data_IF_798900197593
#
_entry.id   IF_798900197593
#
_cell.length_a   1.000
_cell.length_b   1.000
_cell.length_c   1.000
_cell.angle_alpha   90.00
_cell.angle_beta   90.00
_cell.angle_gamma   90.00
#
_symmetry.space_group_name_H-M   'P 1'
#
loop_
_entity.id
_entity.type
_entity.pdbx_description
1 polymer ?
#
# COMPACT_ATOMS: atom_id res chain seq x y z
N UNK A 1 -12.61 -18.32 10.03
CA UNK A 1 -12.55 -16.91 10.88
C UNK A 1 -11.72 -16.28 10.22
N UNK A 2 -10.54 -16.51 9.81
CA UNK A 2 -9.77 -15.56 9.72
C UNK A 2 -9.88 -15.31 7.89
N UNK A 3 -10.21 -15.30 6.88
CA UNK A 3 -10.33 -14.69 5.49
C UNK A 3 -11.89 -14.26 5.83
N UNK A 4 -12.68 -14.05 6.68
CA UNK A 4 -14.09 -12.70 6.84
C UNK A 4 -13.10 -11.84 7.48
N UNK A 5 -12.45 -11.88 8.20
CA UNK A 5 -11.75 -11.32 9.04
C UNK A 5 -11.05 -10.50 7.83
N UNK A 6 -10.38 -10.97 7.50
CA UNK A 6 -9.06 -9.95 6.28
C UNK A 6 -9.93 -9.76 4.72
N UNK A 7 -11.42 -9.76 4.88
CA UNK A 7 -12.12 -9.48 4.04
C UNK A 7 -12.80 -7.87 4.53
N UNK A 8 -13.63 -7.94 5.83
CA UNK A 8 -13.86 -7.13 6.68
C UNK A 8 -12.61 -6.04 6.46
N UNK A 9 -11.39 -6.29 6.92
CA UNK A 9 -10.11 -5.34 7.26
C UNK A 9 -10.27 -4.51 6.04
N UNK A 10 -9.88 -5.27 4.62
CA UNK A 10 -9.62 -4.64 3.41
C UNK A 10 -10.75 -3.62 3.20
N UNK A 11 -12.25 -3.70 3.45
CA UNK A 11 -13.11 -3.05 3.24
C UNK A 11 -13.19 -1.74 3.67
N UNK A 12 -12.70 -2.19 5.37
CA UNK A 12 -12.64 -0.80 6.53
C UNK A 12 -11.38 -0.16 5.72
N UNK A 13 -10.21 -0.77 5.32
CA UNK A 13 -8.68 0.26 4.54
C UNK A 13 -9.69 0.93 3.45
N UNK A 14 -10.04 0.32 2.11
CA UNK A 14 -10.52 0.67 1.50
C UNK A 14 -11.67 1.89 1.54
N UNK A 15 -12.54 2.17 2.37
CA UNK A 15 -13.73 3.21 2.88
C UNK A 15 -12.92 4.41 3.68
N UNK A 16 -11.61 3.88 4.57
CA UNK A 16 -11.00 4.56 5.13
C UNK A 16 -10.22 5.89 4.57
N UNK A 17 -9.48 5.31 3.31
CA UNK A 17 -8.87 5.98 2.25
C UNK A 17 -9.84 6.50 1.45
N UNK A 18 -10.96 6.44 0.86
CA UNK A 18 -11.83 7.15 0.35
C UNK A 18 -12.23 8.35 1.07
N UNK A 19 -12.19 8.17 2.17
CA UNK A 19 -12.83 9.06 3.10
C UNK A 19 -11.30 9.96 3.34
N UNK A 20 -10.74 9.64 3.56
CA UNK A 20 -9.30 10.77 3.83
C UNK A 20 -8.86 11.26 2.40
N UNK A 21 -9.07 10.63 1.19
CA UNK A 21 -9.30 11.53 -0.11
C UNK A 21 -10.44 13.02 -0.50
N UNK A 22 -11.38 11.69 0.09
CA UNK A 22 -12.46 12.92 -0.38
C UNK A 22 -12.18 14.33 0.93
N UNK A 23 -11.62 14.27 2.55
CA UNK A 23 -11.24 15.43 3.18
C UNK A 23 -10.18 16.00 2.50
N UNK A 24 -9.29 15.35 1.98
CA UNK A 24 -8.72 16.33 1.39
C UNK A 24 -8.66 17.09 0.43
N UNK A 25 -10.01 16.91 -0.65
CA UNK A 25 -10.08 17.41 -1.31
C UNK A 25 -10.97 18.43 -0.91
N UNK A 26 -11.91 18.33 -0.06
CA UNK A 26 -12.67 19.58 0.62
C UNK A 26 -12.08 20.30 1.39
N UNK A 27 -10.44 19.60 2.07
CA UNK A 27 -9.69 20.92 2.74
C UNK A 27 -8.87 21.68 1.82
N UNK A 28 -9.35 22.00 0.07
CA UNK A 28 -8.79 23.13 -0.60
C UNK A 28 -8.60 23.97 -0.52
N UNK A 29 -7.27 25.08 -0.35
CA UNK A 29 -6.25 24.27 -0.67
C UNK A 29 -5.49 23.64 -0.06
N UNK A 30 -5.33 23.53 1.42
CA UNK A 30 -4.13 22.91 2.34
C UNK A 30 -4.12 21.28 2.23
N UNK A 31 -5.35 20.80 1.70
CA UNK A 31 -5.30 19.38 1.32
C UNK A 31 -4.26 18.65 -0.32
N UNK A 32 -4.10 20.13 -0.86
CA UNK A 32 -2.54 19.45 -1.87
C UNK A 32 -2.24 18.91 -1.13
N UNK A 33 -1.57 19.00 -0.17
CA UNK A 33 -0.24 18.50 0.07
C UNK A 33 -0.17 17.47 0.88
N UNK A 34 -1.58 16.92 1.61
CA UNK A 34 -2.16 15.59 1.71
C UNK A 34 -1.68 14.55 0.24
N UNK A 35 -2.79 15.22 -0.65
CA UNK A 35 -2.99 14.25 -2.05
C UNK A 35 -1.51 13.92 -2.42
N UNK A 36 -0.67 14.97 -2.45
CA UNK A 36 0.62 14.72 -3.09
C UNK A 36 1.80 13.81 -2.52
N UNK A 37 1.48 13.79 -1.50
CA UNK A 37 2.23 12.70 0.12
C UNK A 37 1.82 11.87 -0.19
N UNK A 38 0.33 11.40 -0.09
CA UNK A 38 -0.15 10.14 -0.33
C UNK A 38 0.01 9.23 -1.26
N UNK A 39 -0.11 10.16 -2.63
CA UNK A 39 0.32 9.79 -4.24
C UNK A 39 1.70 9.52 -3.88
N UNK A 40 2.78 9.98 -3.45
CA UNK A 40 4.11 9.63 -3.32
C UNK A 40 4.10 8.38 -2.94
N UNK A 41 3.46 8.41 -1.13
CA UNK A 41 3.89 6.70 -0.63
C UNK A 41 3.21 5.89 -1.30
N UNK A 42 2.24 5.86 -1.91
CA UNK A 42 1.63 5.12 -2.87
C UNK A 42 2.06 4.61 -3.43
N UNK A 43 3.15 5.34 -4.12
CA UNK A 43 3.88 4.95 -5.47
C UNK A 43 5.07 3.83 -5.07
N UNK A 44 5.47 4.77 -3.83
CA UNK A 44 6.78 3.92 -3.48
C UNK A 44 6.56 2.70 -2.59
N UNK A 45 5.25 2.77 -2.24
CA UNK A 45 4.88 1.48 -1.50
C UNK A 45 4.34 0.10 -2.88
N UNK A 46 3.97 0.64 -3.67
CA UNK A 46 3.74 -0.16 -4.90
C UNK A 46 5.19 -0.54 -5.55
N UNK A 47 5.64 0.11 -5.90
CA UNK A 47 7.43 -0.07 -5.97
C UNK A 47 7.76 -1.16 -5.56
N UNK A 48 7.80 -0.94 -3.93
CA UNK A 48 8.39 -2.20 -2.93
C UNK A 48 7.56 -3.43 -3.23
N UNK A 49 6.65 -3.53 -3.19
CA UNK A 49 5.75 -4.51 -3.58
C UNK A 49 5.89 -5.17 -5.06
N UNK A 50 5.90 -4.51 -6.07
CA UNK A 50 6.36 -4.74 -7.39
C UNK A 50 7.47 -5.57 -7.50
N UNK A 51 8.65 -4.87 -6.66
CA UNK A 51 9.90 -5.36 -6.44
C UNK A 51 10.01 -6.78 -5.71
N UNK A 52 9.47 -6.97 -4.69
CA UNK A 52 9.60 -8.23 -3.95
C UNK A 52 8.35 -9.04 -4.66
N UNK A 53 7.59 -8.87 -5.37
CA UNK A 53 7.06 -9.96 -6.35
C UNK A 53 7.64 -10.47 -7.38
N UNK A 54 8.73 -9.65 -8.04
CA UNK A 54 9.63 -10.03 -9.03
C UNK A 54 10.82 -10.63 -8.67
N UNK A 55 10.96 -10.61 -7.17
CA UNK A 55 12.06 -11.45 -6.88
C UNK A 55 12.36 -12.74 -6.05
N UNK A 56 11.59 -13.39 -7.32
CA UNK A 56 11.91 -15.28 -7.48
C UNK A 56 12.94 -15.24 -7.31
N UNK A 57 13.97 -14.92 -7.91
CA UNK A 57 15.65 -15.29 -8.38
C UNK A 57 16.18 -15.04 -6.77
N UNK A 58 16.15 -13.98 -6.27
CA UNK A 58 16.86 -13.49 -5.30
C UNK A 58 16.85 -14.39 -4.08
N UNK A 59 15.29 -15.28 -3.91
CA UNK A 59 15.32 -16.33 -3.20
C UNK A 59 15.84 -17.58 -3.37
N UNK A 60 16.27 -17.45 -4.43
CA UNK A 60 16.79 -19.13 -4.89
C UNK A 60 18.52 -18.96 -4.26
N UNK A 61 19.18 -17.34 -4.43
CA UNK A 61 20.73 -17.78 -3.71
C UNK A 61 20.21 -17.56 -1.78
N UNK A 62 19.34 -16.62 -1.66
CA UNK A 62 19.33 -17.10 -0.23
C UNK A 62 19.23 -18.13 0.21
N UNK A 63 18.27 -19.16 -0.04
CA UNK A 63 18.15 -20.39 0.39
C UNK A 63 18.93 -21.63 0.19
N UNK A 64 19.87 -21.45 -1.09
CA UNK A 64 20.80 -22.49 -1.60
C UNK A 64 22.25 -22.33 -1.15
N UNK A 65 22.65 -21.12 -0.59
CA UNK A 65 23.86 -20.62 -0.05
C UNK A 65 23.69 -21.33 1.27
N UNK A 66 24.69 -22.85 1.34
CA UNK A 66 25.36 -23.36 2.64
C UNK A 66 25.58 -22.67 3.84
N UNK A 67 25.25 -22.68 4.66
CA UNK A 67 26.12 -22.14 6.30
C UNK A 67 26.89 -23.06 6.29
#
# INVERSE_FOLDING_TARGET
MEYIGYLLLIIVVIIWIIAMIVGMIVAFPFGIIGLVAITGVGFLFAKVVKDRLSSKEDDHYSKNVDK
#
